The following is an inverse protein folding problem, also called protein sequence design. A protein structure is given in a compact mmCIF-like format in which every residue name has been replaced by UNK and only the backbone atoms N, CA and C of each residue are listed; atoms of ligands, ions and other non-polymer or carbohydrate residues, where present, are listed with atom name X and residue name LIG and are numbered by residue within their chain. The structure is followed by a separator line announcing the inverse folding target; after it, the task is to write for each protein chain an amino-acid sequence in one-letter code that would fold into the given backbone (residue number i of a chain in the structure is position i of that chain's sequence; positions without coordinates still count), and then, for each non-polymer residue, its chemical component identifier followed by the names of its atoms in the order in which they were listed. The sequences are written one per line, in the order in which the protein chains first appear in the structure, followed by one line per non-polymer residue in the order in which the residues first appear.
data_IF_599733565211
#
_entry.id   IF_599733565211
#
_cell.length_a   1.000
_cell.length_b   1.000
_cell.length_c   1.000
_cell.angle_alpha   90.00
_cell.angle_beta   90.00
_cell.angle_gamma   90.00
#
_symmetry.space_group_name_H-M   'P 1'
#
loop_
_entity.id
_entity.type
_entity.pdbx_description
1 polymer ?
#
# COMPACT_ATOMS: atom_id res chain seq x y z
N UNK A 1 -6.79 30.58 8.67
CA UNK A 1 -7.47 28.79 8.55
C UNK A 1 -7.38 28.41 10.09
N UNK A 2 -8.73 27.84 10.38
CA UNK A 2 -8.53 27.07 11.61
C UNK A 2 -7.66 25.96 11.67
N UNK A 3 -6.91 25.70 12.77
CA UNK A 3 -5.72 24.09 12.75
C UNK A 3 -6.44 23.08 12.06
N UNK A 4 -5.47 22.37 10.91
CA UNK A 4 -6.54 21.29 10.35
C UNK A 4 -5.58 19.86 9.78
N UNK A 5 -5.61 19.61 10.68
CA UNK A 5 -4.55 18.40 11.29
C UNK A 5 -4.47 17.45 10.03
N UNK A 6 -5.48 17.41 9.18
CA UNK A 6 -5.07 16.63 7.70
C UNK A 6 -4.00 17.20 7.02
N UNK A 7 -4.07 18.68 6.75
CA UNK A 7 -2.86 19.28 6.06
C UNK A 7 -1.37 19.35 6.49
N UNK A 8 -1.30 19.16 8.07
CA UNK A 8 -0.47 18.88 8.85
C UNK A 8 -0.07 17.81 9.01
N UNK A 9 -0.84 16.61 8.60
CA UNK A 9 -0.53 15.35 8.05
C UNK A 9 -0.07 14.93 6.51
N UNK A 10 -0.74 15.44 6.02
CA UNK A 10 0.30 16.45 4.41
C UNK A 10 1.16 16.69 4.19
N UNK A 11 1.64 17.86 5.46
CA UNK A 11 3.34 18.47 5.47
C UNK A 11 3.83 17.02 5.87
N UNK A 12 3.75 16.56 7.07
CA UNK A 12 4.59 15.71 7.67
C UNK A 12 4.87 14.48 6.27
N UNK A 13 4.13 14.01 5.76
CA UNK A 13 3.99 13.22 4.83
C UNK A 13 4.93 13.64 3.30
N UNK A 14 5.09 14.77 3.16
CA UNK A 14 5.68 15.31 1.81
C UNK A 14 7.16 15.23 2.42
N UNK A 15 7.20 15.43 4.16
CA UNK A 15 9.16 15.42 4.42
C UNK A 15 9.22 14.09 4.87
N UNK A 16 8.28 13.45 4.83
CA UNK A 16 8.60 11.72 4.81
C UNK A 16 8.91 10.98 3.37
N UNK A 17 8.56 11.35 2.83
CA UNK A 17 8.42 11.20 0.94
C UNK A 17 10.27 11.39 0.64
N UNK A 18 10.07 12.51 0.94
CA UNK A 18 11.76 13.08 0.24
C UNK A 18 13.20 12.75 0.86
N UNK A 19 12.69 11.98 2.28
CA UNK A 19 13.87 11.51 3.50
C UNK A 19 13.88 10.16 3.06
N UNK A 20 12.67 9.21 2.54
CA UNK A 20 12.47 7.92 2.61
C UNK A 20 13.23 7.62 1.13
N UNK A 21 14.28 6.55 1.10
CA UNK A 21 14.60 6.09 -0.29
C UNK A 21 13.44 4.87 -0.31
N UNK A 22 12.25 5.25 -0.65
CA UNK A 22 11.14 4.84 -0.86
C UNK A 22 11.26 4.33 -2.22
N UNK A 23 10.40 3.50 -2.68
CA UNK A 23 10.69 3.23 -4.27
C UNK A 23 9.88 4.14 -4.82
N UNK A 24 10.05 4.62 -6.11
CA UNK A 24 9.11 5.87 -6.39
C UNK A 24 7.72 4.38 -7.06
N UNK A 25 7.13 4.42 -6.31
CA UNK A 25 5.72 3.84 -6.87
C UNK A 25 4.75 5.26 -7.15
N UNK A 26 4.35 4.93 -8.35
CA UNK A 26 2.74 5.77 -8.83
C UNK A 26 1.62 5.60 -8.35
N UNK A 27 1.02 6.45 -8.58
CA UNK A 27 -0.35 6.86 -7.04
C UNK A 27 -1.32 5.29 -7.53
N UNK A 28 -1.22 5.35 -8.67
CA UNK A 28 -2.37 3.80 -8.97
C UNK A 28 -1.75 2.67 -8.34
N UNK A 29 0.10 2.27 -8.44
CA UNK A 29 0.00 1.30 -7.73
C UNK A 29 0.11 1.54 -6.08
N UNK A 30 0.11 2.92 -6.00
CA UNK A 30 0.01 2.61 -4.41
C UNK A 30 -1.46 2.65 -3.99
N UNK A 31 -2.49 2.90 -5.19
CA UNK A 31 -4.12 2.77 -4.66
C UNK A 31 -4.07 0.92 -4.92
N UNK A 32 -3.63 0.30 -5.47
CA UNK A 32 -3.45 -1.49 -5.29
C UNK A 32 -3.21 -1.50 -4.35
N UNK A 33 -1.55 -1.46 -3.37
CA UNK A 33 -1.47 -1.29 -2.54
C UNK A 33 -1.99 -1.31 -1.13
N UNK A 34 -2.81 -0.21 -1.12
CA UNK A 34 -3.58 -0.13 -0.09
C UNK A 34 -4.79 -1.28 0.07
N UNK A 35 -5.39 -1.32 -1.08
CA UNK A 35 -6.98 -2.50 -1.24
C UNK A 35 -5.86 -3.46 -0.69
N UNK A 36 -4.52 -3.93 -1.21
CA UNK A 36 -4.36 -5.64 -0.56
C UNK A 36 -4.04 -5.08 0.76
N UNK A 37 -3.57 -4.13 1.36
CA UNK A 37 -3.65 -3.72 2.95
C UNK A 37 -5.26 -3.77 3.50
N UNK A 38 -5.82 -3.56 3.09
CA UNK A 38 -7.22 -3.31 3.43
C UNK A 38 -7.71 -4.74 3.62
N UNK A 39 -7.62 -5.60 2.50
CA UNK A 39 -7.90 -7.17 2.78
C UNK A 39 -6.49 -7.78 3.89
N UNK A 40 -5.48 -7.37 3.49
CA UNK A 40 -4.71 -8.22 4.48
C UNK A 40 -5.33 -8.34 6.16
N UNK A 41 -5.32 -6.53 6.55
CA UNK A 41 -5.90 -6.30 8.25
C UNK A 41 -7.41 -6.92 8.06
N UNK A 42 -8.31 -7.43 7.39
CA UNK A 42 -9.29 -8.47 7.73
C UNK A 42 -8.94 -9.81 7.70
N UNK A 43 -7.46 -10.26 7.80
CA UNK A 43 -7.49 -11.90 7.76
C UNK A 43 -7.00 -12.72 6.46
N UNK A 44 -7.64 -12.00 5.12
CA UNK A 44 -7.83 -12.60 3.74
C UNK A 44 -6.84 -11.96 3.04
N UNK A 45 -6.42 -12.55 1.77
CA UNK A 45 -5.54 -12.21 0.85
C UNK A 45 -6.14 -12.21 -0.59
N UNK A 46 -5.58 -11.36 -1.08
CA UNK A 46 -5.91 -11.26 -2.82
C UNK A 46 -5.62 -12.09 -3.42
N UNK A 47 -5.46 -13.22 -4.59
CA UNK A 47 -4.83 -13.45 -5.96
C UNK A 47 -4.91 -12.18 -7.08
N UNK A 48 -3.55 -12.72 -7.56
CA UNK A 48 -3.52 -12.05 -9.52
C UNK A 48 -5.21 -11.46 -9.75
N UNK A 49 -6.00 -12.64 -9.92
CA UNK A 49 -7.30 -12.59 -10.80
C UNK A 49 -7.76 -11.28 -9.88
N UNK A 50 -8.06 -11.39 -8.59
CA UNK A 50 -8.67 -10.96 -7.63
C UNK A 50 -8.63 -9.22 -7.89
N UNK A 51 -6.90 -9.03 -7.91
CA UNK A 51 -6.55 -7.46 -8.08
C UNK A 51 -6.82 -7.43 -9.46
N UNK A 52 -6.73 -7.81 -10.45
CA UNK A 52 -7.25 -7.74 -12.05
C UNK A 52 -8.41 -7.36 -11.54
N UNK A 53 -9.80 -7.78 -10.72
CA UNK A 53 -10.98 -7.66 -10.59
C UNK A 53 -11.47 -6.27 -10.28
N UNK A 54 -10.16 -5.58 -9.68
CA UNK A 54 -10.19 -4.28 -9.00
C UNK A 54 -10.09 -3.31 -10.17
N UNK A 55 -11.69 -3.15 -10.95
CA UNK A 55 -12.15 -2.28 -12.36
C UNK A 55 -12.19 -0.76 -11.67
N UNK A 56 -12.27 -0.45 -10.30
CA UNK A 56 -12.23 1.00 -9.81
C UNK A 56 -11.40 1.62 -9.64
N UNK A 57 -10.05 0.86 -9.87
CA UNK A 57 -8.77 1.49 -9.79
C UNK A 57 -7.99 1.55 -11.71
N UNK A 58 -8.84 0.62 -12.47
CA UNK A 58 -7.62 0.12 -13.84
C UNK A 58 -8.53 -0.40 -14.98
N UNK A 59 -8.13 -1.09 -15.91
CA UNK A 59 -8.10 -1.94 -16.58
C UNK A 59 -7.67 -2.53 -16.41
N UNK A 60 -7.60 -4.14 -16.26
CA UNK A 60 -7.17 -6.02 -15.98
C UNK A 60 -5.73 -5.72 -16.82
N UNK A 61 -5.34 -4.83 -17.78
CA UNK A 61 -3.81 -4.96 -18.53
C UNK A 61 -3.49 -3.99 -18.00
N UNK A 62 -4.06 -2.69 -17.19
CA UNK A 62 -3.06 -1.63 -16.41
C UNK A 62 -3.11 -2.18 -14.58
N UNK A 63 -3.58 -2.73 -14.49
CA UNK A 63 -3.61 -3.55 -13.07
C UNK A 63 -2.59 -4.69 -13.43
N UNK A 64 -2.72 -5.14 -14.02
CA UNK A 64 -1.72 -5.99 -14.38
C UNK A 64 0.03 -5.38 -14.43
N UNK A 65 0.40 -4.46 -15.00
CA UNK A 65 1.20 -3.88 -15.21
C UNK A 65 1.81 -3.19 -13.62
N UNK A 66 1.00 -2.59 -13.04
CA UNK A 66 0.89 -1.97 -11.69
C UNK A 66 1.43 -2.36 -10.70
N UNK A 67 0.72 -3.77 -10.24
CA UNK A 67 1.27 -4.93 -10.18
C UNK A 67 2.48 -5.33 -9.88
N UNK A 68 3.06 -6.07 -11.04
CA UNK A 68 4.43 -6.07 -11.29
C UNK A 68 5.39 -4.80 -11.18
N UNK A 69 4.84 -3.76 -11.04
CA UNK A 69 5.78 -2.53 -10.32
C UNK A 69 5.81 -2.79 -9.27
N UNK A 70 5.05 -3.10 -8.51
CA UNK A 70 4.52 -3.14 -6.79
C UNK A 70 5.87 -4.46 -6.74
N UNK A 71 5.76 -5.64 -7.06
CA UNK A 71 6.28 -6.52 -6.81
C UNK A 71 7.96 -6.25 -7.07
N UNK A 72 8.48 -5.64 -8.38
CA UNK A 72 9.76 -5.13 -8.76
C UNK A 72 10.49 -3.91 -7.79
N UNK A 73 9.58 -3.24 -7.10
CA UNK A 73 9.34 -2.54 -5.65
C UNK A 73 9.84 -3.06 -4.72
N UNK A 74 9.90 -4.39 -4.65
CA UNK A 74 9.47 -5.22 -3.57
C UNK A 74 8.76 -4.88 -1.91
N UNK A 75 7.18 -4.27 -2.76
CA UNK A 75 6.11 -3.76 -2.14
C UNK A 75 5.19 -5.03 -1.81
N UNK A 76 5.39 -5.73 -2.36
CA UNK A 76 4.72 -6.87 -2.37
C UNK A 76 5.02 -8.59 -3.41
N UNK A 77 4.72 -9.66 -2.50
CA UNK A 77 5.39 -10.70 -3.10
C UNK A 77 4.13 -11.88 -3.70
N UNK A 78 4.07 -12.32 -4.65
CA UNK A 78 3.36 -13.39 -5.17
C UNK A 78 3.54 -14.85 -4.18
N UNK A 79 2.87 -15.25 -3.09
CA UNK A 79 2.89 -16.94 -2.55
C UNK A 79 1.87 -17.55 -3.08
N UNK A 80 2.34 -18.87 -2.58
CA UNK A 80 1.25 -19.67 -2.68
C UNK A 80 1.02 -20.34 -1.32
N UNK A 81 -0.48 -20.31 -1.01
CA UNK A 81 -0.99 -20.60 0.44
C UNK A 81 -1.13 -22.66 0.78
N UNK A 82 -0.87 -23.64 1.08
CA UNK A 82 -0.30 -24.54 1.68
C UNK A 82 0.07 -25.51 0.66
N UNK A 83 -0.52 -26.32 -0.11
CA UNK A 83 0.34 -27.19 -0.89
C UNK A 83 -0.30 -26.87 -2.14
N UNK A 84 -1.04 -26.13 -2.74
CA UNK A 84 -1.63 -25.17 -3.70
C UNK A 84 -0.91 -24.51 -4.75
N UNK A 85 -0.11 -25.08 -5.04
CA UNK A 85 0.64 -24.31 -6.24
C UNK A 85 0.44 -23.75 -7.70
N UNK A 86 -1.40 -23.85 -7.67
CA UNK A 86 -1.81 -22.97 -9.03
C UNK A 86 -2.59 -22.19 -8.74
N UNK A 87 -2.76 -21.26 -7.34
CA UNK A 87 -3.06 -19.98 -7.44
C UNK A 87 -1.70 -19.24 -6.47
N UNK A 88 -1.80 -17.89 -7.25
CA UNK A 88 -0.97 -17.26 -6.33
C UNK A 88 -1.48 -16.16 -6.07
N UNK A 89 -0.89 -16.00 -4.60
CA UNK A 89 -2.03 -14.96 -3.45
C UNK A 89 -0.87 -13.84 -3.13
N UNK A 90 -1.10 -12.35 -3.42
CA UNK A 90 -0.25 -11.64 -3.29
C UNK A 90 -0.09 -11.24 -1.73
N UNK A 91 1.51 -11.37 -0.68
CA UNK A 91 1.28 -10.54 0.23
C UNK A 91 2.02 -9.39 0.50
N UNK A 92 1.75 -8.41 1.46
CA UNK A 92 2.60 -7.83 1.98
C UNK A 92 3.94 -8.30 2.30
N UNK A 93 5.21 -7.10 1.74
CA UNK A 93 5.88 -7.45 2.09
C UNK A 93 6.62 -6.21 3.75
N UNK A 94 7.57 -6.48 4.39
CA UNK A 94 8.03 -6.18 5.99
C UNK A 94 7.98 -4.60 4.91
N UNK A 95 8.91 -4.22 3.72
CA UNK A 95 8.97 -3.24 3.13
C UNK A 95 7.43 -2.36 3.03
N UNK A 96 6.85 -2.85 2.66
CA UNK A 96 5.28 -2.07 2.53
C UNK A 96 4.55 -2.21 4.04
N UNK A 97 4.97 -3.39 4.85
CA UNK A 97 4.65 -2.61 6.35
C UNK A 97 5.18 -1.88 7.15
N UNK A 98 6.75 -1.34 6.88
CA UNK A 98 6.92 -0.07 6.97
C UNK A 98 6.49 0.69 6.53
N UNK A 99 6.38 0.96 5.20
CA UNK A 99 5.85 2.42 4.38
C UNK A 99 4.88 2.27 5.69
N UNK A 100 3.70 1.83 5.54
CA UNK A 100 2.38 1.65 6.25
C UNK A 100 2.55 1.92 7.92
N UNK A 101 3.58 1.75 8.80
CA UNK A 101 4.28 2.11 10.03
C UNK A 101 4.52 3.74 9.94
N UNK A 102 5.00 4.21 8.87
CA UNK A 102 5.80 5.46 8.41
C UNK A 102 4.79 6.37 8.22
N UNK A 103 3.49 6.19 7.60
CA UNK A 103 2.53 6.85 7.59
C UNK A 103 1.30 6.78 8.88
N UNK A 104 1.32 5.77 9.79
CA UNK A 104 0.38 6.21 10.70
C UNK A 104 1.45 6.84 12.22
N UNK A 105 2.88 6.77 11.74
CA UNK A 105 3.31 7.41 12.68
C UNK A 105 3.56 9.00 12.55
N UNK A 106 3.35 9.63 11.05
CA UNK A 106 3.03 10.92 10.88
C UNK A 106 1.26 11.03 10.88
N UNK A 107 0.62 10.35 10.75
CA UNK A 107 -0.93 10.51 11.55
C UNK A 107 -0.51 11.36 13.19
N UNK A 108 -0.27 9.91 13.67
CA UNK A 108 0.25 9.87 15.31
C UNK A 108 0.93 11.84 15.53
N UNK A 109 1.72 12.06 14.90
CA UNK A 109 2.57 13.31 15.20
C UNK A 109 1.26 14.61 14.46
N UNK A 110 0.60 14.30 13.62
CA UNK A 110 0.04 15.39 12.86
C UNK A 110 -1.30 15.62 14.24
N UNK A 111 -1.85 14.29 15.21
CA UNK A 111 -2.65 14.71 16.01
C UNK A 111 -2.79 15.77 17.32
N UNK A 112 -3.65 16.43 17.84
CA UNK A 112 -3.48 17.03 18.83
C UNK A 112 -2.49 16.02 20.56
N UNK A 113 -1.66 16.72 20.59
CA UNK A 113 -1.30 16.12 21.84
C UNK A 113 -2.96 16.28 22.95
N UNK A 114 -3.45 14.95 23.59
CA UNK A 114 -4.27 15.10 24.47
C UNK A 114 -3.45 15.53 25.83
N UNK A 115 -4.23 17.19 26.17
CA UNK A 115 -4.21 17.94 27.34
C UNK A 115 -4.36 16.93 28.50
#
# INVERSE_FOLDING_TARGET
MKKNYYIQFLNLLKALEQTAQTPDIDVTSKLILEEIALVVAKGDMLTVSDVMGLKHIGSPATLHRKLNMLIAAGMVDPVFQGTNRRTKYIALTQESENYFRRLSDAIQMARPSAR
#
